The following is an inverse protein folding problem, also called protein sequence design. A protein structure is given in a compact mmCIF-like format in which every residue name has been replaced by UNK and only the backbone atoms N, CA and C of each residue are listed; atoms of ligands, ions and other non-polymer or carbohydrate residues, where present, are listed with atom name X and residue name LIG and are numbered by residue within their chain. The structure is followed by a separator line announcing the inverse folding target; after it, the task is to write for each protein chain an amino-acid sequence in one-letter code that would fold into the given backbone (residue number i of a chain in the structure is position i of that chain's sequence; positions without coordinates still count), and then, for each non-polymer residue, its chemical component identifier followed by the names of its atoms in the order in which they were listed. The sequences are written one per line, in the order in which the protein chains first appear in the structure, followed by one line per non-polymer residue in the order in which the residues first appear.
data_IF_181547851249
#
_entry.id   IF_181547851249
#
_cell.length_a   1.000
_cell.length_b   1.000
_cell.length_c   1.000
_cell.angle_alpha   90.00
_cell.angle_beta   90.00
_cell.angle_gamma   90.00
#
_symmetry.space_group_name_H-M   'P 1'
#
loop_
_entity.id
_entity.type
_entity.pdbx_description
1 polymer ?
#
# COMPACT_ATOMS: atom_id res chain seq x y z
N UNK A 1 29.00 -28.17 -9.09
CA UNK A 1 27.71 -27.56 -9.44
C UNK A 1 27.28 -25.87 -9.38
N UNK A 2 28.11 -25.16 -8.83
CA UNK A 2 28.64 -23.86 -9.26
C UNK A 2 29.57 -23.08 -10.41
N UNK A 3 29.85 -23.80 -10.84
CA UNK A 3 30.90 -24.02 -11.81
C UNK A 3 30.55 -22.83 -13.12
N UNK A 4 29.02 -23.38 -13.65
CA UNK A 4 28.24 -23.04 -14.72
C UNK A 4 26.91 -22.56 -14.38
N UNK A 5 26.02 -21.53 -14.60
CA UNK A 5 24.89 -21.12 -14.40
C UNK A 5 24.27 -22.00 -14.86
N UNK A 6 24.03 -23.08 -15.76
CA UNK A 6 23.18 -24.36 -15.90
C UNK A 6 23.04 -25.32 -14.85
N UNK A 7 24.31 -25.49 -14.32
CA UNK A 7 24.39 -26.74 -12.88
C UNK A 7 23.92 -26.29 -11.81
N UNK A 8 23.19 -25.04 -11.67
CA UNK A 8 23.14 -24.80 -10.31
C UNK A 8 21.72 -24.60 -10.85
N UNK A 9 20.62 -25.27 -9.81
CA UNK A 9 19.67 -26.00 -10.01
C UNK A 9 18.93 -24.41 -8.09
N UNK A 10 17.71 -24.91 -8.03
CA UNK A 10 17.11 -24.59 -7.15
C UNK A 10 17.43 -25.21 -5.55
N UNK A 11 17.69 -23.55 -4.77
CA UNK A 11 18.21 -24.41 -3.46
C UNK A 11 17.05 -24.29 -2.58
N UNK A 12 15.97 -24.65 -2.52
CA UNK A 12 14.82 -25.78 -2.50
C UNK A 12 13.44 -25.74 -3.01
N UNK A 13 13.02 -26.59 -2.97
CA UNK A 13 11.50 -27.14 -3.75
C UNK A 13 10.33 -25.98 -3.46
N UNK A 14 9.31 -25.13 -3.98
CA UNK A 14 8.76 -24.28 -4.39
C UNK A 14 7.70 -24.23 -5.27
N UNK A 15 6.61 -23.41 -5.13
CA UNK A 15 5.77 -23.00 -5.76
C UNK A 15 5.64 -21.52 -5.40
N UNK A 16 5.63 -20.96 -7.16
CA UNK A 16 5.73 -19.28 -7.43
C UNK A 16 4.57 -19.09 -8.38
N UNK A 17 3.46 -18.28 -7.95
CA UNK A 17 2.94 -17.42 -8.25
C UNK A 17 3.19 -16.35 -9.08
N UNK A 18 2.73 -15.71 -10.27
CA UNK A 18 2.66 -14.24 -10.69
C UNK A 18 1.20 -13.80 -11.41
N UNK A 19 1.03 -12.42 -10.87
CA UNK A 19 -0.71 -12.24 -11.10
C UNK A 19 0.01 -10.60 -11.84
N UNK A 20 -1.06 -10.11 -12.99
CA UNK A 20 -0.74 -9.09 -13.59
C UNK A 20 -2.24 -8.65 -14.09
N UNK A 21 -2.64 -7.70 -13.99
CA UNK A 21 -4.44 -6.94 -14.11
C UNK A 21 -4.30 -5.59 -14.42
N UNK A 22 -4.93 -5.53 -15.90
CA UNK A 22 -4.95 -4.21 -16.50
C UNK A 22 -5.91 -3.16 -15.50
N UNK A 23 -6.51 -3.42 -14.42
CA UNK A 23 -7.03 -2.49 -13.47
C UNK A 23 -6.46 -1.47 -13.76
N UNK A 24 -5.09 -1.06 -13.31
CA UNK A 24 -4.25 -0.13 -13.41
C UNK A 24 -3.20 0.05 -14.73
N UNK A 25 -2.16 1.48 -14.46
CA UNK A 25 -1.01 1.87 -15.09
C UNK A 25 0.12 0.60 -14.87
N UNK A 26 0.18 0.51 -13.61
CA UNK A 26 1.04 -0.66 -13.24
C UNK A 26 0.35 -2.08 -13.49
N UNK A 27 -0.34 -2.16 -14.08
CA UNK A 27 -0.39 -3.94 -13.97
C UNK A 27 -0.70 -4.70 -13.32
N UNK A 28 -1.43 -4.22 -11.98
CA UNK A 28 -1.44 -4.90 -10.76
C UNK A 28 -2.95 -4.35 -10.15
N UNK A 29 -3.76 -5.42 -9.38
CA UNK A 29 -4.90 -5.29 -9.06
C UNK A 29 -4.92 -3.80 -8.17
N UNK A 30 -6.18 -2.93 -8.38
CA UNK A 30 -6.94 -1.82 -8.25
C UNK A 30 -6.39 -1.49 -6.48
N UNK A 31 -7.14 -2.50 -5.40
CA UNK A 31 -7.37 -2.59 -3.95
C UNK A 31 -5.90 -2.35 -3.52
N UNK A 32 -4.92 -2.89 -3.21
CA UNK A 32 -3.47 -3.21 -3.61
C UNK A 32 -3.34 -1.90 -3.62
N UNK A 33 -2.61 -1.43 -4.91
CA UNK A 33 -2.47 -0.37 -6.03
C UNK A 33 -2.91 0.42 -5.11
N UNK A 34 -4.14 0.63 -4.43
CA UNK A 34 -4.26 1.85 -3.52
C UNK A 34 -3.83 1.86 -2.31
N UNK A 35 -4.07 1.18 -1.39
CA UNK A 35 -3.74 0.44 0.16
C UNK A 35 -2.12 0.94 -0.03
N UNK A 36 -1.41 0.57 -0.92
CA UNK A 36 0.25 0.56 -0.68
C UNK A 36 0.52 2.04 -1.17
N UNK A 37 -0.28 3.22 -2.11
CA UNK A 37 0.07 4.31 -2.06
C UNK A 37 -0.61 5.10 -0.97
N UNK A 38 -1.67 4.50 0.05
CA UNK A 38 -1.73 5.56 0.97
C UNK A 38 -0.50 5.52 1.94
N UNK A 39 0.14 4.06 2.49
CA UNK A 39 1.30 4.07 3.35
C UNK A 39 2.02 4.79 2.77
N UNK A 40 2.75 4.31 1.60
CA UNK A 40 3.43 5.55 1.12
C UNK A 40 3.55 6.96 1.05
N UNK A 41 2.53 6.99 0.86
CA UNK A 41 2.46 8.98 0.93
C UNK A 41 2.07 9.10 2.03
N UNK A 42 1.42 8.45 3.54
CA UNK A 42 1.85 8.69 5.06
C UNK A 42 3.34 8.99 5.46
N UNK A 43 3.68 8.20 4.56
CA UNK A 43 5.19 7.85 5.22
C UNK A 43 6.47 9.02 4.21
N UNK A 44 5.96 9.75 3.20
CA UNK A 44 6.59 10.75 2.57
C UNK A 44 6.49 11.94 3.30
N UNK A 45 4.65 12.12 3.95
CA UNK A 45 4.71 13.29 4.21
C UNK A 45 5.18 13.62 5.29
N UNK A 46 5.45 12.61 6.23
CA UNK A 46 6.28 12.06 7.36
C UNK A 46 7.73 12.63 7.66
N UNK A 47 8.35 11.97 6.22
CA UNK A 47 9.43 11.88 6.55
C UNK A 47 10.04 13.59 5.76
N UNK A 48 9.27 13.94 4.86
CA UNK A 48 9.65 15.66 4.66
C UNK A 48 9.16 16.42 5.68
N UNK A 49 8.49 15.91 6.56
CA UNK A 49 8.51 17.20 7.99
C UNK A 49 7.20 17.96 7.98
N UNK A 50 6.15 17.70 6.76
CA UNK A 50 5.09 18.39 6.31
C UNK A 50 3.87 18.05 7.21
N UNK A 51 3.88 17.29 7.95
CA UNK A 51 2.80 16.61 9.10
C UNK A 51 3.85 16.07 10.15
N UNK A 52 4.71 16.71 10.91
CA UNK A 52 5.67 16.63 11.95
C UNK A 52 4.96 15.53 13.25
N UNK A 53 3.94 15.96 13.43
CA UNK A 53 3.29 15.20 14.34
C UNK A 53 3.16 13.15 14.12
N UNK A 54 3.36 13.48 12.89
CA UNK A 54 3.27 11.82 12.28
C UNK A 54 4.55 11.12 13.03
N UNK A 55 4.08 9.59 13.28
CA UNK A 55 4.84 8.21 13.70
C UNK A 55 5.21 7.29 12.85
N UNK A 56 6.08 6.66 12.62
CA UNK A 56 6.41 5.68 11.36
C UNK A 56 5.75 4.41 11.32
N UNK A 57 4.88 4.09 12.16
CA UNK A 57 3.43 2.95 12.07
C UNK A 57 2.40 3.26 11.26
N UNK A 58 1.77 2.34 10.67
CA UNK A 58 0.58 3.01 9.32
C UNK A 58 0.13 1.74 9.00
N UNK A 59 -1.26 2.09 8.85
CA UNK A 59 -2.24 0.78 7.99
C UNK A 59 -3.29 1.40 7.47
N UNK A 60 -3.16 0.61 6.44
CA UNK A 60 -4.31 1.69 5.18
C UNK A 60 -5.05 -0.14 5.04
N UNK A 61 -6.75 0.38 4.18
CA UNK A 61 -7.32 -0.37 3.99
C UNK A 61 -8.38 -0.02 3.02
N UNK A 62 -8.65 -0.02 1.56
CA UNK A 62 -8.95 0.20 0.73
C UNK A 62 -10.26 -1.07 0.26
N UNK A 63 -11.56 -1.25 0.70
CA UNK A 63 -13.04 -1.56 -0.07
C UNK A 63 -13.15 -1.00 -1.49
N UNK A 64 -12.82 -1.62 -2.29
CA UNK A 64 -13.18 -1.06 -3.87
C UNK A 64 -14.70 -1.80 -3.99
N UNK A 65 -15.68 -0.94 -5.17
CA UNK A 65 -16.61 -1.91 -5.79
C UNK A 65 -16.21 -1.88 -6.80
N UNK A 66 -16.95 -3.55 -7.26
CA UNK A 66 -16.91 -3.98 -8.77
C UNK A 66 -18.07 -4.30 -9.39
N UNK A 67 -17.95 -4.17 -10.49
CA UNK A 67 -19.32 -4.37 -11.40
C UNK A 67 -18.80 -5.11 -12.85
N UNK A 68 -18.55 -6.41 -12.99
CA UNK A 68 -18.85 -7.15 -14.31
C UNK A 68 -16.95 -7.50 -14.93
N UNK A 69 -16.36 -7.51 -12.83
CA UNK A 69 -14.92 -7.66 -12.41
C UNK A 69 -13.72 -6.37 -12.97
N UNK A 70 -14.50 -5.11 -12.85
CA UNK A 70 -13.89 -3.82 -13.09
C UNK A 70 -14.33 -3.14 -12.29
N UNK A 71 -13.08 -2.51 -11.15
CA UNK A 71 -13.31 -2.01 -10.23
C UNK A 71 -14.13 0.07 -10.36
N UNK A 72 -14.94 0.41 -10.05
CA UNK A 72 -16.14 1.42 -10.56
C UNK A 72 -15.81 2.54 -9.28
N UNK A 73 -15.67 1.71 -8.11
CA UNK A 73 -15.73 3.10 -7.38
C UNK A 73 -14.48 2.48 -5.71
N UNK A 74 -14.89 3.22 -4.86
CA UNK A 74 -14.42 3.41 -3.29
C UNK A 74 -15.53 3.08 -2.33
N UNK A 75 -16.01 2.38 -2.10
CA UNK A 75 -16.79 2.37 -0.68
C UNK A 75 -16.57 2.77 0.45
N UNK A 76 -15.25 2.04 1.26
CA UNK A 76 -14.85 2.53 2.19
C UNK A 76 -13.17 2.46 2.40
N UNK A 77 -12.35 3.77 2.70
CA UNK A 77 -11.21 4.28 2.71
C UNK A 77 -10.96 4.04 4.45
N UNK A 78 -10.18 3.14 4.98
CA UNK A 78 -9.65 3.37 6.65
C UNK A 78 -8.05 3.51 6.68
N UNK A 79 -7.69 4.83 7.36
CA UNK A 79 -6.28 4.69 7.21
C UNK A 79 -6.26 4.93 9.25
N UNK A 80 -5.36 3.60 9.64
CA UNK A 80 -4.95 4.44 10.79
C UNK A 80 -3.76 4.32 10.96
N UNK A 81 -2.90 5.50 10.98
CA UNK A 81 -1.62 6.41 11.47
C UNK A 81 -1.40 6.41 12.61
N UNK A 82 -0.23 6.50 13.14
CA UNK A 82 0.54 6.47 14.72
C UNK A 82 1.08 8.36 14.75
N UNK A 83 0.74 8.75 15.74
CA UNK A 83 0.77 10.28 15.71
C UNK A 83 1.38 10.58 17.03
N UNK A 84 1.73 11.71 17.09
CA UNK A 84 2.22 12.47 18.60
C UNK A 84 0.32 12.95 19.55
N UNK A 85 0.58 12.33 21.17
CA UNK A 85 -0.32 13.14 21.61
C UNK A 85 -1.06 14.30 21.68
N UNK A 86 -0.05 14.88 20.69
CA UNK A 86 -0.33 16.56 20.89
C UNK A 86 -1.52 16.95 20.16
N UNK A 87 -1.61 16.26 19.02
CA UNK A 87 -2.90 16.43 17.85
C UNK A 87 -4.30 15.82 18.18
N UNK A 88 -4.86 16.85 17.82
CA UNK A 88 -6.32 16.42 18.33
C UNK A 88 -7.05 15.94 17.36
N UNK A 89 -8.08 14.74 17.21
CA UNK A 89 -8.47 13.62 16.35
C UNK A 89 -9.45 14.52 15.34
N UNK A 90 -9.64 15.39 15.76
CA UNK A 90 -10.32 16.26 14.40
C UNK A 90 -9.34 17.13 13.21
N UNK A 91 -8.41 17.40 13.81
CA UNK A 91 -7.15 18.32 13.37
C UNK A 91 -6.39 17.06 12.16
N UNK A 92 -6.16 15.66 13.06
CA UNK A 92 -5.27 14.74 12.69
C UNK A 92 -6.34 14.33 11.33
N UNK A 93 -7.55 14.30 11.76
CA UNK A 93 -8.32 13.77 10.62
C UNK A 93 -8.66 14.42 9.50
N UNK A 94 -8.73 15.86 9.50
CA UNK A 94 -8.74 16.74 8.33
C UNK A 94 -7.25 16.51 7.39
N UNK A 95 -6.64 16.76 8.61
CA UNK A 95 -5.11 16.68 7.66
C UNK A 95 -4.74 15.61 7.51
N UNK A 96 -5.12 14.24 7.55
CA UNK A 96 -5.11 13.03 6.98
C UNK A 96 -5.93 12.83 5.31
N UNK A 97 -7.15 13.59 5.00
CA UNK A 97 -8.07 13.75 4.07
C UNK A 97 -7.69 14.41 2.93
N UNK A 98 -7.05 15.81 3.35
CA UNK A 98 -5.64 17.02 2.52
C UNK A 98 -4.88 16.37 2.00
#
# INVERSE_FOLDING_TARGET
DRETAEAQGAGDQGMMFGYASDETETLMPAPISYAHRLVQRQAEVRKQGMLPWLRPDAKSQVSVRYENGKPVGLDAIVLSTQHSPEIHQKELHEAVME
#
